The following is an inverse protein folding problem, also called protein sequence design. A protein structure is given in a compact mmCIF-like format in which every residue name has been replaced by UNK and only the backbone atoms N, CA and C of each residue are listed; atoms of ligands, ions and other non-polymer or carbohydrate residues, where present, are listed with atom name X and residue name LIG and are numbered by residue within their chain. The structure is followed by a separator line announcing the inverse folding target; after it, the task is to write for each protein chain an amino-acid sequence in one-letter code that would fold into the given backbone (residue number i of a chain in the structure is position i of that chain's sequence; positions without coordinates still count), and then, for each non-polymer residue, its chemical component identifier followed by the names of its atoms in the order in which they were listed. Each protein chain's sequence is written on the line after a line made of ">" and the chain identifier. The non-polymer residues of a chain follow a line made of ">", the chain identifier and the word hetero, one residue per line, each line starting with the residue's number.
data_IF_897877723401
#
_entry.id   IF_897877723401
#
_cell.length_a   1.000
_cell.length_b   1.000
_cell.length_c   1.000
_cell.angle_alpha   90.00
_cell.angle_beta   90.00
_cell.angle_gamma   90.00
#
_symmetry.space_group_name_H-M   'P 1'
#
loop_
_entity.id
_entity.type
_entity.pdbx_description
1 polymer ?
#
# COMPACT_ATOMS: atom_id res chain seq x y z
N UNK A 1 21.74 31.10 -62.21
CA UNK A 1 21.39 29.67 -62.30
C UNK A 1 22.18 29.02 -61.44
N UNK A 2 22.01 27.50 -60.66
CA UNK A 2 21.67 27.84 -59.78
C UNK A 2 22.39 26.58 -58.53
N UNK A 3 21.75 26.94 -57.48
CA UNK A 3 21.93 25.34 -56.33
C UNK A 3 23.22 25.67 -55.62
N UNK A 4 23.24 25.26 -54.61
CA UNK A 4 21.82 24.72 -53.27
C UNK A 4 22.72 24.99 -51.99
N UNK A 5 22.11 25.76 -51.07
CA UNK A 5 22.26 25.45 -49.65
C UNK A 5 21.55 24.17 -49.13
N UNK A 6 22.02 23.18 -48.18
CA UNK A 6 21.88 21.83 -47.43
C UNK A 6 21.79 22.49 -45.97
N UNK A 7 20.50 22.49 -45.53
CA UNK A 7 20.77 22.29 -44.33
C UNK A 7 20.86 20.61 -43.92
N UNK A 8 21.32 20.60 -42.49
CA UNK A 8 21.28 19.47 -41.83
C UNK A 8 21.20 19.34 -40.67
N UNK A 9 20.16 19.94 -40.06
CA UNK A 9 19.62 19.17 -38.61
C UNK A 9 19.92 19.42 -37.70
N UNK A 10 19.35 20.43 -36.70
CA UNK A 10 19.97 20.52 -35.27
C UNK A 10 19.48 19.00 -34.71
N UNK A 11 20.17 17.96 -34.17
CA UNK A 11 19.58 17.02 -33.03
C UNK A 11 18.83 17.66 -31.94
N UNK A 12 17.43 18.07 -31.06
CA UNK A 12 17.16 18.41 -30.09
C UNK A 12 17.75 17.18 -28.91
N UNK A 13 18.32 18.08 -28.65
CA UNK A 13 18.95 17.21 -26.69
C UNK A 13 17.69 17.24 -26.08
N UNK A 14 17.10 15.98 -25.63
CA UNK A 14 15.65 16.79 -24.36
C UNK A 14 16.72 16.15 -23.18
N UNK A 15 16.86 17.38 -23.14
CA UNK A 15 17.17 17.56 -21.27
C UNK A 15 15.19 16.82 -20.71
N UNK A 16 15.44 15.91 -19.91
CA UNK A 16 14.06 15.54 -18.74
C UNK A 16 14.77 16.65 -17.87
N UNK A 17 14.32 17.93 -17.60
CA UNK A 17 14.69 18.49 -16.33
C UNK A 17 13.75 18.37 -15.30
N UNK A 18 14.12 16.95 -14.45
CA UNK A 18 13.17 16.73 -13.47
C UNK A 18 13.18 18.16 -12.38
N UNK A 19 11.84 18.91 -12.70
CA UNK A 19 11.43 20.21 -11.84
C UNK A 19 10.81 20.00 -10.89
N UNK A 20 11.68 19.78 -9.59
CA UNK A 20 10.58 20.30 -8.15
C UNK A 20 10.19 21.71 -8.47
N UNK A 21 8.79 21.53 -8.37
CA UNK A 21 7.81 23.15 -7.76
C UNK A 21 7.02 22.99 -6.96
N UNK A 22 6.78 22.91 -5.47
CA UNK A 22 5.55 23.46 -5.10
C UNK A 22 5.27 24.19 -5.30
N UNK A 23 3.94 23.33 -5.91
CA UNK A 23 2.84 23.85 -6.02
C UNK A 23 1.58 24.29 -4.96
N UNK A 24 1.58 25.30 -4.53
CA UNK A 24 0.93 25.36 -2.99
C UNK A 24 -0.75 26.15 -3.81
N UNK A 25 -1.27 24.37 -4.14
CA UNK A 25 -2.67 24.65 -4.65
C UNK A 25 -3.21 23.87 -3.04
N UNK A 26 -4.83 24.58 -2.54
CA UNK A 26 -5.43 24.97 -1.34
C UNK A 26 -5.07 23.11 -0.41
N UNK A 27 -5.12 23.60 0.80
CA UNK A 27 -5.33 22.19 1.98
C UNK A 27 -6.03 21.04 1.37
N UNK A 28 -6.06 19.89 0.48
CA UNK A 28 -5.88 18.91 0.26
C UNK A 28 -4.86 18.21 1.41
N UNK A 29 -4.74 18.28 2.55
CA UNK A 29 -3.54 17.72 3.31
C UNK A 29 -2.70 16.29 2.42
N UNK A 30 -1.87 16.64 2.14
CA UNK A 30 -0.79 15.65 0.97
C UNK A 30 -0.64 14.44 2.07
N UNK A 31 -1.09 13.41 1.49
CA UNK A 31 -1.20 11.97 2.49
C UNK A 31 0.20 11.58 3.21
N UNK A 32 0.37 10.70 4.31
CA UNK A 32 1.40 10.82 4.42
C UNK A 32 2.64 10.11 3.62
N UNK A 33 3.83 10.71 3.70
CA UNK A 33 5.18 10.57 3.07
C UNK A 33 5.73 9.14 3.50
N UNK A 34 5.16 8.48 2.28
CA UNK A 34 6.44 7.26 2.82
C UNK A 34 7.85 7.05 1.77
N UNK A 35 9.30 6.62 2.19
CA UNK A 35 10.32 6.84 1.63
C UNK A 35 11.21 5.56 2.41
N UNK A 36 11.71 5.04 1.08
CA UNK A 36 12.40 3.59 0.68
C UNK A 36 13.85 4.02 1.19
N UNK A 37 14.66 3.06 2.36
CA UNK A 37 15.49 3.35 2.54
C UNK A 37 16.31 1.69 2.48
N UNK A 38 16.71 1.75 0.78
CA UNK A 38 17.89 0.62 0.04
C UNK A 38 18.46 0.00 1.30
N UNK A 39 18.61 -1.12 0.92
CA UNK A 39 20.02 -2.09 1.02
C UNK A 39 21.06 -1.58 0.17
N UNK A 40 22.20 -1.80 1.14
CA UNK A 40 23.21 -0.92 0.01
C UNK A 40 24.08 -1.85 -0.64
N UNK A 41 23.67 -3.32 -0.52
CA UNK A 41 24.79 -4.30 -0.99
C UNK A 41 24.89 -3.83 -2.82
N UNK A 42 26.38 -3.88 -3.06
CA UNK A 42 26.48 -3.27 -4.85
C UNK A 42 26.20 -4.69 -5.86
N UNK A 43 25.39 -4.14 -6.92
CA UNK A 43 25.01 -4.95 -7.87
C UNK A 43 24.03 -6.17 -7.16
N UNK A 44 23.27 -5.79 -6.49
CA UNK A 44 22.38 -6.90 -6.28
C UNK A 44 20.86 -6.30 -5.66
N UNK A 45 19.30 -6.72 -5.60
CA UNK A 45 18.48 -7.03 -4.91
C UNK A 45 17.88 -5.54 -6.05
N UNK A 46 17.82 -4.66 -5.33
CA UNK A 46 17.52 -3.27 -5.28
C UNK A 46 18.60 -2.14 -6.51
N UNK A 47 19.60 -2.52 -6.44
CA UNK A 47 21.01 -2.37 -6.94
C UNK A 47 21.35 -3.17 -7.92
N UNK A 48 20.18 -3.88 -8.18
CA UNK A 48 20.68 -4.39 -9.59
C UNK A 48 20.56 -4.03 -11.23
N UNK A 49 21.73 -4.21 -11.56
CA UNK A 49 22.42 -3.39 -12.93
C UNK A 49 20.87 -3.41 -14.17
N UNK A 50 20.43 -4.55 -14.02
CA UNK A 50 19.34 -4.76 -15.23
C UNK A 50 17.87 -4.78 -14.01
N UNK A 51 17.75 -5.00 -13.27
CA UNK A 51 16.11 -5.37 -12.37
C UNK A 51 16.29 -4.27 -11.28
N UNK A 52 17.13 -3.48 -10.56
CA UNK A 52 16.98 -2.37 -10.01
C UNK A 52 16.54 -1.40 -9.86
N UNK A 53 16.12 -1.17 -11.41
CA UNK A 53 15.23 0.28 -11.34
C UNK A 53 14.09 -0.09 -11.69
N UNK A 54 13.78 -1.22 -11.84
CA UNK A 54 12.12 -1.81 -12.11
C UNK A 54 11.73 -1.96 -10.97
N UNK A 55 12.72 -2.60 -9.80
CA UNK A 55 12.28 -3.40 -8.64
C UNK A 55 11.77 -1.42 -7.88
N UNK A 56 12.72 -0.62 -8.00
CA UNK A 56 12.59 0.79 -7.44
C UNK A 56 11.41 0.85 -7.86
N UNK A 57 11.26 1.62 -9.09
CA UNK A 57 10.12 1.76 -9.49
C UNK A 57 8.64 1.64 -9.18
N UNK A 58 8.78 -0.19 -8.62
CA UNK A 58 7.69 -0.80 -8.12
C UNK A 58 7.50 -0.36 -6.82
N UNK A 59 8.43 -0.56 -6.19
CA UNK A 59 8.11 0.05 -4.90
C UNK A 59 8.15 1.26 -5.29
N UNK A 60 8.24 1.89 -5.39
CA UNK A 60 8.11 3.63 -5.21
C UNK A 60 6.32 3.43 -5.37
N UNK A 61 5.60 2.90 -6.46
CA UNK A 61 4.87 3.19 -6.87
C UNK A 61 3.77 2.44 -5.89
N UNK A 62 4.15 1.42 -4.89
CA UNK A 62 3.37 0.54 -3.62
C UNK A 62 3.80 1.81 -2.74
N UNK A 63 4.40 2.62 -2.17
CA UNK A 63 4.61 3.69 -1.45
C UNK A 63 3.83 4.71 -1.80
N UNK A 64 4.26 4.97 -2.84
CA UNK A 64 2.73 6.19 -3.40
C UNK A 64 1.37 6.00 -3.06
N UNK A 65 0.75 4.51 -3.15
CA UNK A 65 -0.77 4.48 -3.03
C UNK A 65 -1.07 4.28 -1.37
N UNK A 66 -0.09 4.11 -0.77
CA UNK A 66 0.14 4.25 1.01
C UNK A 66 0.03 5.62 1.28
N UNK A 67 0.66 6.61 0.32
CA UNK A 67 0.64 7.82 0.75
C UNK A 67 -0.86 8.18 -0.09
N UNK A 68 -1.61 7.98 -0.71
CA UNK A 68 -2.70 8.17 -0.82
C UNK A 68 -3.99 8.03 0.27
N UNK A 69 -3.29 6.78 0.95
CA UNK A 69 -4.89 6.00 1.85
C UNK A 69 -4.61 7.00 2.94
N UNK A 70 -3.59 7.12 3.44
CA UNK A 70 -2.83 7.73 5.61
C UNK A 70 -3.08 9.14 5.13
N UNK A 71 -3.97 9.72 6.09
CA UNK A 71 -3.23 11.17 6.12
C UNK A 71 -2.59 11.35 7.37
N UNK A 72 -1.77 12.46 7.32
CA UNK A 72 -0.66 12.63 8.40
C UNK A 72 -1.08 13.31 9.58
N UNK A 73 -0.64 12.45 10.81
CA UNK A 73 -1.30 12.98 12.44
C UNK A 73 -0.84 14.52 12.34
N UNK A 74 0.45 14.41 11.81
CA UNK A 74 1.37 16.16 12.12
C UNK A 74 2.17 16.10 11.31
N UNK A 75 2.53 17.82 11.09
CA UNK A 75 3.56 18.05 10.11
C UNK A 75 4.71 17.43 9.77
N UNK A 76 5.12 17.54 8.11
CA UNK A 76 5.84 16.94 7.85
C UNK A 76 6.25 14.85 8.05
N UNK A 77 5.54 14.62 8.75
CA UNK A 77 5.32 12.90 8.72
C UNK A 77 5.80 11.97 7.65
N UNK A 78 7.05 11.52 7.98
CA UNK A 78 7.27 10.89 6.88
C UNK A 78 7.45 9.42 7.32
N UNK A 79 6.71 8.37 6.92
CA UNK A 79 7.54 6.69 7.40
C UNK A 79 8.43 6.50 6.61
N UNK A 80 9.77 5.87 6.84
CA UNK A 80 10.92 5.78 6.57
C UNK A 80 10.68 4.04 6.48
N UNK A 81 10.72 3.22 5.24
CA UNK A 81 10.34 2.08 5.21
C UNK A 81 11.95 1.61 4.40
N UNK A 82 12.72 0.65 5.45
CA UNK A 82 13.86 -0.36 5.16
C UNK A 82 13.44 -1.43 4.47
N UNK A 83 14.34 -1.16 2.93
CA UNK A 83 13.86 -2.70 2.08
C UNK A 83 15.10 -3.27 1.48
N UNK A 84 15.08 -4.28 1.91
CA UNK A 84 15.74 -5.22 0.79
C UNK A 84 15.43 -6.22 0.04
N UNK A 85 16.26 -7.28 -0.64
CA UNK A 85 16.32 -8.83 -0.99
C UNK A 85 17.23 -9.68 -0.53
N UNK A 86 16.77 -10.78 0.17
CA UNK A 86 17.03 -11.98 0.65
C UNK A 86 16.72 -13.17 -0.09
N UNK A 87 17.66 -14.18 -0.37
CA UNK A 87 17.15 -15.56 -0.73
C UNK A 87 16.25 -16.06 0.71
N UNK A 88 14.83 -15.86 0.43
CA UNK A 88 13.53 -17.16 1.52
C UNK A 88 13.77 -18.04 1.10
N UNK A 89 13.07 -18.74 2.55
CA UNK A 89 13.13 -20.32 2.49
C UNK A 89 12.05 -20.45 2.21
N UNK A 90 11.65 -22.20 1.48
CA UNK A 90 10.28 -22.27 1.31
C UNK A 90 9.06 -21.74 0.14
N UNK A 91 8.64 -21.16 0.60
CA UNK A 91 7.17 -20.28 -0.43
C UNK A 91 7.20 -19.07 0.18
N UNK A 92 7.69 -18.56 0.75
CA UNK A 92 7.83 -16.96 1.39
C UNK A 92 8.44 -15.61 0.48
N UNK A 93 7.26 -15.52 0.09
CA UNK A 93 7.53 -13.91 -1.36
C UNK A 93 8.23 -12.85 -0.81
N UNK A 94 7.83 -12.67 0.69
CA UNK A 94 8.72 -11.41 1.36
C UNK A 94 8.33 -11.48 3.08
N UNK A 95 9.26 -10.77 3.53
CA UNK A 95 8.63 -10.77 5.08
C UNK A 95 9.00 -9.09 5.45
N UNK A 96 7.43 -9.02 6.28
CA UNK A 96 7.90 -7.39 6.71
C UNK A 96 7.25 -7.48 7.97
N UNK A 97 7.61 -5.80 8.16
CA UNK A 97 7.05 -5.81 9.75
C UNK A 97 7.63 -4.60 10.44
N UNK A 98 7.04 -3.97 11.65
CA UNK A 98 7.54 -2.76 12.15
C UNK A 98 9.14 -2.98 12.74
N UNK A 99 9.79 -1.78 12.38
CA UNK A 99 11.39 -1.80 13.32
C UNK A 99 11.26 -2.03 14.72
N UNK A 100 10.03 -1.75 15.48
CA UNK A 100 10.02 -1.81 17.35
C UNK A 100 8.66 -1.88 17.06
N UNK A 101 7.84 -2.10 18.16
CA UNK A 101 6.93 -2.29 19.26
C UNK A 101 6.96 -1.72 20.08
N UNK A 102 6.43 -0.82 20.58
CA UNK A 102 6.65 0.17 21.76
C UNK A 102 5.19 -0.02 22.46
N UNK A 103 5.45 0.05 24.26
CA UNK A 103 4.48 0.53 25.35
C UNK A 103 4.36 1.53 25.38
N UNK A 104 2.83 2.41 24.97
CA UNK A 104 2.87 3.93 25.17
C UNK A 104 2.44 4.15 26.53
N UNK A 105 3.25 4.51 27.41
CA UNK A 105 2.71 5.03 28.70
C UNK A 105 2.31 3.33 29.32
N UNK A 106 0.79 3.95 30.23
CA UNK A 106 0.44 2.54 30.65
C UNK A 106 -0.86 2.11 29.73
N UNK A 107 -1.05 2.56 27.95
CA UNK A 107 -1.35 2.23 27.26
C UNK A 107 -1.08 0.26 26.55
N UNK A 108 -2.00 0.43 25.96
CA UNK A 108 -1.66 -0.46 24.79
C UNK A 108 -0.26 -0.89 23.96
N UNK A 109 0.40 -1.54 23.44
CA UNK A 109 1.43 -1.45 22.68
C UNK A 109 0.66 -1.03 21.14
N UNK A 110 2.04 -0.28 20.92
CA UNK A 110 1.74 0.24 19.25
C UNK A 110 3.11 -0.28 18.54
N UNK A 111 3.32 -0.54 17.13
CA UNK A 111 3.91 -0.48 16.09
C UNK A 111 4.47 1.03 15.87
N UNK A 112 6.25 1.24 15.58
CA UNK A 112 6.61 2.54 15.60
C UNK A 112 5.72 3.56 14.57
N UNK A 113 5.16 3.20 13.28
CA UNK A 113 4.45 4.01 12.77
C UNK A 113 2.88 4.74 13.45
N UNK A 114 3.11 3.35 14.28
CA UNK A 114 1.77 4.31 15.08
C UNK A 114 1.73 4.81 16.57
N UNK A 115 2.68 4.56 16.49
CA UNK A 115 2.84 5.26 18.25
C UNK A 115 3.85 6.67 17.52
N UNK A 116 4.28 7.10 16.65
CA UNK A 116 4.74 8.32 16.07
C UNK A 116 3.53 9.27 15.67
N UNK A 117 2.45 8.46 15.45
CA UNK A 117 0.85 8.67 14.76
C UNK A 117 0.30 9.70 16.21
N UNK A 118 0.16 8.83 17.25
CA UNK A 118 -0.27 8.96 18.75
C UNK A 118 0.48 9.71 19.02
N UNK A 119 1.59 9.85 18.97
CA UNK A 119 2.43 10.65 19.76
C UNK A 119 2.56 12.19 19.06
N UNK A 120 2.20 12.27 17.19
CA UNK A 120 1.91 13.52 16.49
C UNK A 120 3.52 14.09 16.66
N UNK A 121 4.53 12.93 16.41
CA UNK A 121 5.81 13.09 16.26
C UNK A 121 6.77 12.40 16.11
N UNK A 122 8.21 12.24 15.10
CA UNK A 122 8.75 10.97 14.89
C UNK A 122 9.73 10.71 16.37
N UNK A 123 9.21 9.61 17.13
CA UNK A 123 9.88 9.53 17.56
C UNK A 123 11.41 8.60 18.16
N UNK A 124 11.65 8.36 16.77
CA UNK A 124 13.49 7.76 16.60
C UNK A 124 13.50 8.10 15.17
N UNK A 125 14.02 9.73 14.91
CA UNK A 125 14.11 10.36 13.98
C UNK A 125 15.32 9.65 13.29
N UNK A 126 15.80 9.55 12.03
CA UNK A 126 16.56 8.96 10.99
C UNK A 126 17.25 7.18 11.28
N UNK A 127 15.72 6.52 11.91
CA UNK A 127 15.78 5.66 11.97
C UNK A 127 14.15 4.78 10.90
N UNK A 128 14.64 4.04 10.41
CA UNK A 128 13.62 3.23 9.51
C UNK A 128 12.28 2.19 10.70
N UNK A 129 11.45 2.64 10.15
CA UNK A 129 10.14 2.14 11.29
C UNK A 129 9.17 1.24 10.88
N UNK A 130 9.76 0.61 9.52
CA UNK A 130 9.20 -0.39 8.64
C UNK A 130 10.33 -1.22 7.85
N UNK A 131 10.52 -2.76 8.35
CA UNK A 131 11.16 -3.35 7.62
C UNK A 131 10.62 -4.29 6.60
N UNK A 132 10.79 -4.64 5.30
CA UNK A 132 10.65 -5.57 4.40
C UNK A 132 12.02 -5.85 3.38
N UNK A 133 12.03 -7.28 3.55
CA UNK A 133 12.67 -8.19 2.50
C UNK A 133 11.99 -8.89 1.89
N UNK A 134 12.22 -8.77 0.25
CA UNK A 134 11.87 -9.38 -0.32
C UNK A 134 12.32 -11.15 -1.05
N UNK A 135 11.62 -11.72 -1.45
CA UNK A 135 12.39 -12.59 -1.67
C UNK A 135 13.15 -12.41 -3.06
N UNK A 136 14.90 -13.08 -3.54
CA UNK A 136 15.62 -12.39 -4.65
C UNK A 136 14.94 -13.61 -5.57
N UNK A 137 14.53 -14.91 -5.34
CA UNK A 137 14.38 -16.22 -6.14
C UNK A 137 13.17 -16.13 -6.55
N UNK A 138 12.32 -15.27 -6.47
CA UNK A 138 10.64 -14.92 -7.00
C UNK A 138 10.71 -14.40 -8.11
N UNK A 139 9.51 -15.22 -9.33
CA UNK A 139 9.22 -14.18 -10.31
C UNK A 139 8.16 -13.15 -10.07
N UNK A 140 8.54 -12.24 -9.61
CA UNK A 140 8.05 -11.23 -9.33
C UNK A 140 7.69 -10.58 -10.69
N UNK A 141 6.41 -10.07 -10.78
CA UNK A 141 5.90 -8.75 -12.03
C UNK A 141 6.22 -7.74 -11.45
N UNK A 142 6.78 -6.83 -11.92
CA UNK A 142 7.35 -5.45 -11.32
C UNK A 142 6.31 -4.38 -12.06
N UNK A 143 5.33 -4.62 -12.93
CA UNK A 143 4.65 -4.07 -13.74
C UNK A 143 3.65 -3.14 -12.65
N UNK A 144 3.40 -2.01 -12.62
CA UNK A 144 2.28 -1.41 -11.78
C UNK A 144 0.68 -1.00 -12.30
N UNK A 145 0.40 -2.01 -13.37
CA UNK A 145 -0.64 -2.11 -14.22
C UNK A 145 -1.67 -3.22 -13.56
N UNK A 146 -0.95 -4.16 -12.34
CA UNK A 146 -1.54 -5.17 -11.84
C UNK A 146 -2.11 -6.52 -13.03
N UNK A 147 -1.36 -6.50 -14.20
CA UNK A 147 -1.37 -7.83 -14.73
C UNK A 147 -0.77 -8.51 -15.12
N UNK A 148 0.01 -8.81 -13.58
CA UNK A 148 0.98 -10.47 -13.78
C UNK A 148 1.10 -11.58 -15.07
N UNK A 149 1.84 -11.97 -15.31
CA UNK A 149 1.46 -13.01 -16.12
C UNK A 149 1.14 -14.67 -15.10
N UNK A 150 0.72 -15.77 -15.70
CA UNK A 150 0.16 -16.64 -15.45
C UNK A 150 1.24 -17.55 -14.19
N UNK A 151 2.52 -17.17 -14.59
CA UNK A 151 3.51 -17.46 -13.79
C UNK A 151 4.39 -16.54 -12.86
N UNK A 152 4.02 -15.56 -12.61
CA UNK A 152 4.44 -14.47 -11.62
C UNK A 152 3.63 -13.89 -10.82
N UNK A 153 4.09 -13.72 -9.47
CA UNK A 153 3.79 -13.25 -8.27
C UNK A 153 3.99 -11.60 -8.63
N UNK A 154 2.55 -10.79 -8.17
CA UNK A 154 2.64 -9.02 -8.13
C UNK A 154 3.49 -8.54 -7.23
N UNK A 155 4.31 -8.23 -7.45
CA UNK A 155 5.30 -7.06 -6.56
C UNK A 155 4.47 -6.12 -5.59
N UNK A 156 3.89 -5.47 -6.37
CA UNK A 156 2.70 -3.99 -5.87
C UNK A 156 2.14 -4.96 -4.93
N UNK A 157 1.49 -5.53 -4.98
CA UNK A 157 0.25 -6.53 -4.06
C UNK A 157 1.28 -7.13 -2.94
N UNK A 158 1.79 -7.90 -2.89
CA UNK A 158 3.55 -8.24 -2.26
C UNK A 158 3.69 -6.86 -0.92
N UNK A 159 4.17 -6.41 -1.50
CA UNK A 159 4.58 -4.74 -0.79
C UNK A 159 3.93 -4.24 -0.22
N UNK A 160 2.65 -3.83 -0.99
CA UNK A 160 1.30 -3.39 -0.12
C UNK A 160 1.50 -4.63 1.57
N UNK A 161 1.02 -5.76 1.08
CA UNK A 161 0.77 -6.48 1.94
C UNK A 161 1.95 -6.41 3.22
N UNK A 162 2.93 -6.59 2.98
CA UNK A 162 4.26 -5.99 3.99
C UNK A 162 4.34 -5.18 4.62
N UNK A 163 4.03 -3.68 4.08
CA UNK A 163 4.14 -2.45 4.85
C UNK A 163 3.02 -2.66 5.73
N UNK A 164 1.61 -2.87 5.16
CA UNK A 164 0.51 -3.57 6.11
C UNK A 164 1.03 -3.76 7.37
N UNK A 165 1.20 -4.92 7.75
CA UNK A 165 1.83 -5.49 8.09
C UNK A 165 2.92 -4.12 9.52
N UNK A 166 3.79 -3.94 8.95
CA UNK A 166 4.47 -2.88 9.13
C UNK A 166 3.78 -1.63 10.13
N UNK A 167 2.80 -1.24 9.74
CA UNK A 167 1.51 -0.17 9.76
C UNK A 167 0.72 -1.26 11.10
N UNK A 168 1.02 -2.07 11.15
CA UNK A 168 0.24 -2.80 12.73
C UNK A 168 -0.85 -3.77 12.62
N UNK A 169 -1.24 -4.34 10.82
CA UNK A 169 -1.69 -5.29 11.33
C UNK A 169 -1.14 -6.38 11.22
N UNK A 170 -0.67 -6.96 12.50
CA UNK A 170 0.72 -8.08 13.19
C UNK A 170 -0.03 -7.81 14.41
N UNK A 171 -0.13 -9.30 14.89
CA UNK A 171 -0.06 -10.43 15.90
C UNK A 171 1.27 -10.05 16.69
N UNK A 172 1.36 -10.37 17.80
CA UNK A 172 2.28 -10.42 19.02
C UNK A 172 2.05 -11.69 19.87
N UNK A 173 1.43 -12.50 19.62
CA UNK A 173 0.94 -13.55 20.24
C UNK A 173 2.13 -14.69 19.90
N UNK A 174 2.47 -15.08 20.64
CA UNK A 174 3.63 -16.84 20.73
C UNK A 174 2.65 -17.27 20.63
N UNK A 175 2.96 -18.28 19.45
CA UNK A 175 2.33 -19.45 18.57
C UNK A 175 2.68 -20.70 19.58
N UNK A 176 3.77 -20.63 20.64
CA UNK A 176 4.29 -22.07 21.28
C UNK A 176 3.53 -21.31 23.16
N UNK A 177 3.50 -20.21 23.50
CA UNK A 177 3.33 -19.99 25.03
C UNK A 177 1.80 -19.14 25.19
N UNK A 178 0.86 -18.35 23.97
CA UNK A 178 -0.08 -17.47 24.02
C UNK A 178 0.46 -16.46 24.37
N UNK A 179 1.53 -16.14 25.10
CA UNK A 179 2.06 -15.00 25.82
C UNK A 179 2.48 -13.55 24.90
N UNK A 180 2.32 -12.53 25.25
CA UNK A 180 2.83 -11.69 24.28
C UNK A 180 4.04 -11.39 24.41
N UNK A 181 4.73 -11.02 22.98
CA UNK A 181 5.99 -10.23 22.64
C UNK A 181 6.59 -9.49 23.94
N UNK A 182 7.79 -9.77 24.23
CA UNK A 182 8.65 -9.30 25.34
C UNK A 182 7.87 -9.46 27.03
N UNK A 183 6.59 -10.26 26.61
CA UNK A 183 6.09 -10.22 27.83
C UNK A 183 5.34 -9.07 28.53
N UNK A 184 5.09 -8.34 27.45
CA UNK A 184 4.87 -6.25 27.86
C UNK A 184 3.47 -6.24 27.37
N UNK A 185 2.47 -7.16 27.61
CA UNK A 185 1.25 -7.48 27.19
C UNK A 185 0.64 -6.20 25.87
N UNK A 186 -0.87 -6.83 25.77
CA UNK A 186 -1.28 -6.73 24.09
C UNK A 186 -0.89 -5.54 23.69
N UNK A 187 -0.98 -5.88 22.03
CA UNK A 187 -0.96 -4.25 21.51
C UNK A 187 -2.66 -3.95 20.95
N UNK A 188 -2.55 -2.69 20.09
CA UNK A 188 -3.87 -2.15 20.15
C UNK A 188 -4.46 -3.00 19.07
N UNK A 189 -3.51 -4.35 18.01
CA UNK A 189 -4.30 -5.12 17.54
C UNK A 189 -5.06 -6.04 17.99
N UNK A 190 -4.43 -6.67 19.25
CA UNK A 190 -5.29 -7.58 19.94
C UNK A 190 -6.46 -6.84 20.78
N UNK A 191 -5.98 -5.99 20.90
CA UNK A 191 -7.61 -5.26 21.70
C UNK A 191 -8.72 -5.23 20.68
N UNK A 192 -8.75 -6.26 19.67
CA UNK A 192 -10.03 -6.12 18.53
C UNK A 192 -9.89 -7.35 19.05
N UNK A 193 -9.39 -8.31 18.98
CA UNK A 193 -9.53 -9.81 18.14
C UNK A 193 -10.64 -10.49 19.79
N UNK A 194 -11.32 -11.04 19.45
CA UNK A 194 -12.07 -11.73 20.18
C UNK A 194 -12.21 -12.97 19.72
N UNK A 195 -12.44 -14.19 20.44
CA UNK A 195 -12.81 -15.93 20.01
C UNK A 195 -14.74 -15.86 20.33
N UNK A 196 -15.34 -16.45 19.35
CA UNK A 196 -16.75 -16.81 19.91
C UNK A 196 -17.53 -17.91 20.46
N UNK A 197 -16.84 -17.76 22.07
CA UNK A 197 -17.42 -19.06 22.77
C UNK A 197 -18.70 -19.12 23.16
N UNK A 198 -19.52 -18.55 22.42
CA UNK A 198 -21.52 -18.23 22.26
C UNK A 198 -21.73 -17.01 22.71
N UNK A 199 -20.59 -15.70 23.32
CA UNK A 199 -20.40 -14.50 22.73
C UNK A 199 -19.06 -14.30 23.24
N UNK A 200 -18.45 -13.17 22.13
CA UNK A 200 -17.39 -12.21 22.07
C UNK A 200 -16.27 -12.45 23.18
N UNK A 201 -15.74 -12.91 23.34
CA UNK A 201 -14.70 -12.81 24.68
C UNK A 201 -13.46 -12.03 24.00
N UNK A 202 -13.43 -11.23 24.87
CA UNK A 202 -11.69 -10.46 23.98
C UNK A 202 -10.13 -10.76 24.47
N UNK A 203 -9.56 -11.13 23.30
CA UNK A 203 -8.22 -12.32 23.90
C UNK A 203 -7.66 -11.22 24.74
N UNK A 204 -6.95 -10.03 25.18
CA UNK A 204 -6.79 -9.34 26.12
C UNK A 204 -7.39 -9.76 27.32
N UNK A 205 -8.27 -9.93 27.79
CA UNK A 205 -8.97 -10.75 29.00
C UNK A 205 -8.44 -12.49 29.52
N UNK A 206 -8.10 -12.84 28.62
CA UNK A 206 -7.85 -14.11 28.34
C UNK A 206 -6.44 -15.11 28.61
N UNK A 207 -6.14 -15.91 29.87
CA UNK A 207 -4.68 -16.01 30.03
C UNK A 207 -3.85 -16.87 28.77
N UNK A 208 -3.05 -16.94 29.39
CA UNK A 208 -1.96 -16.68 27.85
C UNK A 208 -2.33 -19.23 27.42
N UNK A 209 -2.77 -19.65 27.89
CA UNK A 209 -3.38 -20.82 27.84
C UNK A 209 -4.48 -20.90 26.82
N UNK A 210 -5.53 -19.89 27.22
CA UNK A 210 -6.47 -19.50 26.75
C UNK A 210 -6.55 -18.91 25.45
N UNK A 211 -5.47 -18.24 25.13
CA UNK A 211 -5.39 -17.21 24.37
C UNK A 211 -4.51 -17.95 22.93
N UNK A 212 -3.26 -19.07 23.14
CA UNK A 212 -3.20 -19.79 22.64
C UNK A 212 -3.97 -20.98 22.03
N UNK A 213 -4.92 -21.11 22.57
CA UNK A 213 -6.20 -22.29 22.00
C UNK A 213 -6.95 -21.27 20.90
N UNK A 214 -7.13 -20.33 21.31
CA UNK A 214 -8.12 -19.49 20.51
C UNK A 214 -7.55 -18.73 19.16
N UNK A 215 -5.87 -18.42 19.27
CA UNK A 215 -4.78 -18.45 17.82
C UNK A 215 -5.53 -19.20 16.71
N UNK A 216 -5.35 -20.59 17.25
CA UNK A 216 -5.42 -21.94 16.67
C UNK A 216 -6.75 -22.54 16.27
N UNK A 217 -7.83 -21.50 17.21
CA UNK A 217 -9.21 -22.27 17.02
C UNK A 217 -10.04 -22.33 15.37
N UNK A 218 -9.70 -21.68 14.51
CA UNK A 218 -10.65 -21.37 13.46
C UNK A 218 -11.92 -20.66 13.70
N UNK A 219 -11.64 -19.40 15.01
CA UNK A 219 -13.31 -19.18 15.09
C UNK A 219 -12.24 -17.57 15.69
N UNK A 220 -12.06 -16.75 15.59
CA UNK A 220 -10.93 -15.65 15.76
C UNK A 220 -11.55 -14.64 15.10
N UNK A 221 -11.98 -13.37 15.77
CA UNK A 221 -13.07 -12.17 14.78
C UNK A 221 -12.34 -10.83 15.63
N UNK A 222 -12.34 -9.94 14.24
CA UNK A 222 -12.21 -8.42 14.87
C UNK A 222 -13.13 -7.92 15.17
N UNK A 223 -13.61 -6.93 16.57
CA UNK A 223 -14.38 -6.41 16.97
C UNK A 223 -14.60 -4.74 16.68
N UNK A 224 -13.19 -4.31 16.26
CA UNK A 224 -13.34 -3.40 15.59
C UNK A 224 -14.81 -2.11 15.40
N UNK A 225 -14.93 -1.33 15.61
CA UNK A 225 -15.94 -0.58 15.25
C UNK A 225 -16.19 -0.28 13.82
N UNK A 226 -15.72 0.68 12.99
CA UNK A 226 -15.46 0.74 11.87
C UNK A 226 -14.95 -0.81 10.79
N UNK A 227 -14.68 -1.44 10.93
CA UNK A 227 -13.97 -2.67 10.28
C UNK A 227 -15.73 -3.50 10.49
N UNK A 228 -16.09 -3.20 11.77
CA UNK A 228 -17.69 -3.90 11.46
C UNK A 228 -18.48 -3.32 11.06
N UNK A 229 -18.59 -1.44 11.02
CA UNK A 229 -19.37 -1.21 10.32
C UNK A 229 -19.38 -1.25 8.74
N UNK A 230 -18.05 -1.53 8.68
CA UNK A 230 -17.90 -1.85 7.04
C UNK A 230 -18.11 -3.16 6.70
N UNK A 231 -18.40 -3.96 7.42
CA UNK A 231 -18.90 -5.59 7.31
C UNK A 231 -20.44 -5.69 7.57
N UNK A 232 -21.28 -4.26 7.11
CA UNK A 232 -22.67 -4.91 7.67
C UNK A 232 -23.35 -4.97 9.14
N UNK A 233 -22.34 -4.07 9.99
CA UNK A 233 -22.00 -4.26 11.35
C UNK A 233 -21.89 -5.31 12.04
N UNK A 234 -21.45 -6.27 11.75
CA UNK A 234 -21.11 -7.72 12.20
C UNK A 234 -19.12 -7.70 12.00
N UNK A 235 -19.18 -8.22 13.26
CA UNK A 235 -17.32 -8.61 13.27
C UNK A 235 -16.70 -9.34 12.09
N UNK A 236 -15.76 -8.85 12.18
CA UNK A 236 -14.82 -9.36 10.84
C UNK A 236 -14.16 -10.72 11.11
N UNK A 237 -14.16 -11.90 10.15
CA UNK A 237 -13.62 -13.06 10.48
C UNK A 237 -12.13 -12.90 10.47
N UNK A 238 -11.27 -12.96 11.20
CA UNK A 238 -9.69 -13.25 11.28
C UNK A 238 -9.03 -14.78 10.95
N UNK A 239 -8.27 -14.81 9.88
CA UNK A 239 -7.56 -16.27 9.68
C UNK A 239 -6.76 -16.60 11.00
N UNK A 240 -7.51 -17.58 11.14
CA UNK A 240 -6.75 -18.57 12.75
C UNK A 240 -6.72 -19.70 12.35
N UNK A 241 -5.32 -20.13 11.57
CA UNK A 241 -5.32 -21.45 11.22
C UNK A 241 -4.38 -22.42 12.26
N UNK A 242 -4.72 -23.89 12.67
CA UNK A 242 -4.49 -24.85 13.43
C UNK A 242 -2.53 -24.37 13.51
N UNK A 243 -2.26 -24.35 14.87
CA UNK A 243 -1.03 -23.66 15.41
C UNK A 243 -0.39 -24.70 14.76
N UNK A 244 -0.31 -25.89 14.44
CA UNK A 244 0.38 -26.90 13.43
C UNK A 244 0.89 -26.05 11.99
N UNK A 245 -0.40 -25.55 11.19
CA UNK A 245 -0.60 -24.75 9.74
C UNK A 245 0.59 -23.81 9.86
N UNK A 246 1.36 -23.21 9.09
CA UNK A 246 2.10 -22.09 8.08
C UNK A 246 2.26 -20.69 9.39
N UNK A 247 3.19 -20.29 9.49
CA UNK A 247 4.19 -19.06 10.38
C UNK A 247 3.14 -18.23 10.29
N UNK A 248 1.84 -17.69 9.26
CA UNK A 248 1.34 -16.24 9.42
C UNK A 248 0.63 -15.52 10.42
N UNK A 249 1.04 -16.39 11.43
CA UNK A 249 -0.06 -15.65 12.16
C UNK A 249 -1.39 -15.93 12.95
N UNK A 250 -1.83 -14.80 13.36
CA UNK A 250 -3.43 -14.56 13.62
C UNK A 250 -3.53 -12.92 12.80
N UNK A 251 -2.84 -12.51 11.61
CA UNK A 251 -2.56 -10.85 11.21
C UNK A 251 -2.75 -10.52 9.95
N UNK A 252 -3.85 -11.93 9.31
CA UNK A 252 -4.73 -11.99 8.06
C UNK A 252 -6.49 -11.94 7.98
N UNK A 253 -6.98 -11.62 7.07
CA UNK A 253 -8.21 -12.03 6.56
C UNK A 253 -8.51 -12.76 6.52
N UNK A 254 -9.50 -13.93 6.11
CA UNK A 254 -9.37 -15.79 5.20
C UNK A 254 -9.16 -15.65 3.75
N UNK A 255 -8.53 -16.34 3.40
CA UNK A 255 -8.54 -16.62 2.15
C UNK A 255 -9.51 -16.42 1.64
N UNK A 256 -9.23 -15.07 0.52
CA UNK A 256 -10.51 -14.84 -0.31
C UNK A 256 -9.93 -14.08 -1.42
N UNK A 257 -10.19 -14.34 -3.03
CA UNK A 257 -10.09 -13.44 -3.97
C UNK A 257 -10.20 -12.16 -4.16
N UNK A 258 -9.21 -11.23 -3.60
CA UNK A 258 -9.25 -9.90 -3.61
C UNK A 258 -9.10 -8.95 -2.49
N UNK A 259 -9.01 -9.63 -1.71
CA UNK A 259 -8.14 -8.87 -0.12
C UNK A 259 -7.06 -8.78 -0.19
N UNK A 260 -6.14 -7.57 0.07
CA UNK A 260 -4.84 -7.45 0.29
C UNK A 260 -4.63 -8.00 1.79
N UNK A 261 -5.25 -8.48 2.25
CA UNK A 261 -4.86 -9.43 3.91
C UNK A 261 -5.13 -10.68 3.87
N UNK A 262 -4.97 -11.70 2.50
CA UNK A 262 -5.58 -12.94 2.18
C UNK A 262 -3.74 -13.59 2.58
N UNK A 263 -4.25 -14.48 3.41
CA UNK A 263 -2.81 -15.15 3.88
C UNK A 263 -1.83 -15.72 2.74
N UNK A 264 -2.40 -15.62 1.44
CA UNK A 264 -1.47 -15.94 0.50
C UNK A 264 -2.01 -15.16 -0.97
N UNK A 265 -1.16 -15.39 -1.56
CA UNK A 265 -0.95 -14.34 -2.94
C UNK A 265 -1.16 -15.62 -4.25
N UNK A 266 -1.84 -15.78 -4.88
CA UNK A 266 -1.66 -16.41 -6.08
C UNK A 266 -1.33 -16.17 -7.53
N UNK A 267 -0.52 -17.03 -8.21
CA UNK A 267 -0.17 -16.58 -9.27
C UNK A 267 -0.43 -16.03 -10.44
N UNK A 268 -0.36 -14.57 -11.21
CA UNK A 268 -1.38 -13.98 -12.07
C UNK A 268 -2.24 -13.07 -11.30
N UNK A 269 -2.62 -13.09 -9.87
CA UNK A 269 -3.30 -12.22 -9.18
C UNK A 269 -2.32 -10.66 -8.79
N UNK A 270 -3.07 -9.78 -8.83
CA UNK A 270 -3.05 -8.68 -8.13
C UNK A 270 -4.07 -7.52 -7.62
N UNK A 271 -3.91 -7.46 -6.19
CA UNK A 271 -4.63 -6.22 -5.33
C UNK A 271 -4.07 -5.06 -4.93
N UNK A 272 -4.24 -3.86 -5.96
CA UNK A 272 -3.27 -2.71 -5.60
C UNK A 272 -4.43 -1.95 -4.89
N UNK A 273 -5.13 -1.76 -4.45
CA UNK A 273 -6.31 -1.52 -3.27
C UNK A 273 -6.86 -1.72 -2.42
N UNK A 274 -7.23 -1.09 -1.17
CA UNK A 274 -7.85 -1.36 -0.03
C UNK A 274 -9.75 -1.25 -0.02
N UNK A 275 -9.98 -2.97 0.48
CA UNK A 275 -11.21 -2.55 0.54
C UNK A 275 -11.83 -1.84 1.39
N UNK A 276 -13.07 -1.66 1.64
CA UNK A 276 -14.26 -1.38 2.59
C UNK A 276 -13.23 -1.43 4.37
N UNK A 277 -13.33 -2.85 4.23
CA UNK A 277 -13.23 -4.10 5.79
C UNK A 277 -11.70 -3.25 5.96
N UNK A 278 -11.04 -3.14 5.22
CA UNK A 278 -9.54 -2.99 5.44
C UNK A 278 -9.06 -1.52 5.48
N UNK A 279 -9.76 -0.68 5.21
CA UNK A 279 -9.77 0.52 5.57
C UNK A 279 -10.43 0.95 6.87
N UNK A 280 -11.52 0.07 7.21
CA UNK A 280 -11.82 -0.22 9.06
C UNK A 280 -11.05 -0.62 9.73
N UNK A 281 -10.07 -1.47 9.18
CA UNK A 281 -9.17 -2.46 10.50
C UNK A 281 -7.87 -1.28 10.73
N UNK A 282 -7.33 -0.13 9.76
CA UNK A 282 -6.44 1.05 9.89
C UNK A 282 -7.41 1.50 10.75
N UNK A 283 -8.59 2.56 10.38
CA UNK A 283 -9.42 3.16 10.91
C UNK A 283 -9.41 2.77 12.51
N UNK A 284 -9.42 1.54 13.17
CA UNK A 284 -9.79 0.80 14.34
C UNK A 284 -8.08 1.00 14.72
N UNK A 285 -7.24 0.58 14.24
CA UNK A 285 -5.73 0.55 14.78
C UNK A 285 -5.45 2.31 15.47
N UNK A 286 -6.53 3.38 14.76
CA UNK A 286 -6.24 4.62 14.95
C UNK A 286 -5.88 5.42 13.92
N UNK A 287 -5.41 4.97 12.42
CA UNK A 287 -4.89 6.25 11.63
C UNK A 287 -6.02 6.37 10.96
N UNK A 288 -5.67 8.23 10.49
CA UNK A 288 -6.80 8.38 9.59
C UNK A 288 -6.53 8.46 8.30
N UNK A 289 -7.57 7.46 7.55
CA UNK A 289 -7.33 7.05 6.29
C UNK A 289 -8.44 8.13 5.39
N UNK A 290 -7.65 8.43 4.24
CA UNK A 290 -8.50 9.42 3.68
C UNK A 290 -9.66 8.53 2.59
N UNK A 291 -10.51 9.59 3.31
CA UNK A 291 -12.51 9.12 2.56
C UNK A 291 -12.53 8.71 0.93
N UNK A 292 -11.78 9.60 0.31
CA UNK A 292 -11.88 9.50 -0.86
C UNK A 292 -10.23 10.09 -2.06
N UNK A 293 -9.38 8.99 -1.63
CA UNK A 293 -7.51 9.20 -1.57
C UNK A 293 -7.79 9.52 -3.44
N UNK A 294 -6.86 10.39 -3.49
CA UNK A 294 -6.67 11.61 -4.90
C UNK A 294 -6.14 10.18 -5.71
N UNK A 295 -6.69 9.59 -7.09
CA UNK A 295 -6.57 9.29 -8.14
C UNK A 295 -4.53 9.15 -8.67
N UNK A 296 -4.20 8.16 -8.01
CA UNK A 296 -2.67 8.15 -8.93
C UNK A 296 -2.52 7.95 -9.77
N UNK A 297 -2.07 8.71 -11.29
CA UNK A 297 -1.97 9.02 -12.64
C UNK A 297 -0.24 8.40 -12.28
N UNK A 298 -0.09 7.25 -13.41
CA UNK A 298 1.21 6.42 -13.51
C UNK A 298 0.94 6.12 -15.36
N UNK A 299 2.49 5.97 -15.42
CA UNK A 299 2.90 5.26 -16.93
C UNK A 299 2.60 6.34 -18.15
N UNK A 300 2.71 7.60 -17.99
CA UNK A 300 2.72 8.86 -18.48
C UNK A 300 3.23 8.05 -20.33
N UNK A 301 2.65 8.39 -21.20
CA UNK A 301 3.35 7.91 -22.61
C UNK A 301 2.52 8.79 -23.46
N UNK A 302 2.98 9.04 -24.64
CA UNK A 302 2.81 9.46 -26.01
C UNK A 302 2.80 8.37 -27.07
N UNK A 303 1.87 8.14 -27.89
CA UNK A 303 2.10 7.62 -29.26
C UNK A 303 1.54 8.29 -30.11
N UNK A 304 1.37 7.50 -31.37
CA UNK A 304 0.51 8.64 -32.83
C UNK A 304 -0.81 8.45 -32.43
N UNK A 305 -1.37 8.05 -31.41
CA UNK A 305 -3.10 8.00 -31.34
C UNK A 305 -3.03 8.92 -30.14
N UNK A 306 -2.42 9.89 -29.15
CA UNK A 306 -2.53 10.23 -28.38
C UNK A 306 -1.17 10.24 -26.94
N UNK A 307 -1.56 11.18 -26.19
CA UNK A 307 -1.14 11.29 -24.64
C UNK A 307 -1.99 9.79 -23.96
N UNK A 308 -1.54 9.40 -23.02
CA UNK A 308 -2.21 8.07 -22.31
C UNK A 308 -1.40 8.06 -20.91
N UNK A 309 -2.37 7.67 -19.89
CA UNK A 309 -1.80 7.84 -18.71
C UNK A 309 -2.61 6.39 -17.96
N UNK A 310 -2.09 6.02 -16.88
CA UNK A 310 -2.97 4.95 -16.05
C UNK A 310 -3.39 5.52 -14.81
N UNK A 311 -4.52 4.88 -14.65
CA UNK A 311 -4.80 4.97 -12.55
C UNK A 311 -5.32 3.87 -12.29
N UNK A 312 -5.04 3.42 -11.17
CA UNK A 312 -5.78 2.38 -10.66
C UNK A 312 -7.36 2.97 -10.05
N UNK A 313 -8.25 1.82 -10.39
CA UNK A 313 -9.65 2.05 -10.04
C UNK A 313 -10.65 1.66 -8.79
N UNK A 314 -11.27 1.56 -8.64
CA UNK A 314 -12.37 1.22 -7.55
C UNK A 314 -13.66 0.57 -8.04
N UNK A 315 -13.51 -0.78 -7.61
CA UNK A 315 -15.26 -1.39 -8.38
C UNK A 315 -16.34 -0.58 -8.13
N UNK A 316 -16.67 -0.10 -8.87
CA UNK A 316 -17.98 -0.01 -8.76
C UNK A 316 -17.82 1.76 -8.46
N UNK A 317 -16.82 2.54 -8.74
CA UNK A 317 -16.95 4.19 -8.16
C UNK A 317 -16.66 4.62 -9.87
N UNK A 318 -17.73 5.55 -9.94
CA UNK A 318 -18.00 5.84 -11.51
C UNK A 318 -16.06 7.40 -11.72
N UNK A 319 -15.81 7.09 -12.76
CA UNK A 319 -14.94 8.55 -12.74
C UNK A 319 -15.14 9.28 -14.05
N UNK A 320 -14.57 10.72 -14.09
CA UNK A 320 -14.39 11.13 -14.92
C UNK A 320 -13.09 12.04 -15.27
N UNK A 321 -12.39 11.92 -16.15
CA UNK A 321 -11.71 12.16 -16.47
C UNK A 321 -11.51 14.01 -17.24
N UNK A 322 -10.68 15.09 -16.67
CA UNK A 322 -10.91 15.80 -16.68
C UNK A 322 -9.19 16.87 -16.75
N UNK A 323 -9.44 17.71 -17.91
CA UNK A 323 -8.22 18.33 -18.44
C UNK A 323 -8.27 20.32 -18.54
N UNK A 324 -7.45 20.99 -17.87
CA UNK A 324 -6.91 22.66 -18.29
C UNK A 324 -6.10 22.42 -18.97
N UNK A 325 -5.39 23.75 -19.96
CA UNK A 325 -4.49 23.92 -20.39
C UNK A 325 -3.61 24.50 -19.54
N UNK A 326 -3.53 25.47 -18.95
CA UNK A 326 -2.75 26.19 -17.80
C UNK A 326 -3.00 25.94 -16.55
N UNK A 327 -2.13 25.99 -15.65
CA UNK A 327 -1.74 25.72 -14.33
C UNK A 327 -3.12 26.56 -13.55
N UNK A 328 -2.93 27.74 -13.87
CA UNK A 328 -4.05 28.97 -13.00
C UNK A 328 -5.33 28.95 -13.58
N UNK A 329 -5.94 28.23 -14.93
CA UNK A 329 -6.96 27.86 -15.19
C UNK A 329 -7.80 27.11 -13.93
N UNK A 330 -8.73 28.03 -13.37
CA UNK A 330 -9.92 27.64 -12.47
C UNK A 330 -10.94 26.22 -13.03
N UNK A 331 -11.39 26.23 -14.73
CA UNK A 331 -12.25 25.50 -15.13
C UNK A 331 -11.78 24.40 -16.06
N UNK A 332 -12.13 23.37 -15.26
CA UNK A 332 -11.73 21.71 -15.95
C UNK A 332 -12.35 21.05 -16.83
N UNK A 333 -12.55 21.18 -18.08
CA UNK A 333 -13.07 20.04 -19.32
C UNK A 333 -12.92 18.97 -19.20
N UNK A 334 -14.26 18.06 -18.96
CA UNK A 334 -14.09 16.66 -19.39
C UNK A 334 -13.57 16.06 -20.63
N UNK A 335 -12.96 14.83 -20.30
CA UNK A 335 -12.42 14.90 -22.02
C UNK A 335 -13.50 13.80 -22.32
N UNK A 336 -13.80 13.75 -23.94
CA UNK A 336 -15.20 13.18 -24.45
C UNK A 336 -15.00 11.90 -24.28
N UNK A 337 -16.41 11.39 -23.87
CA UNK A 337 -17.01 10.58 -23.61
C UNK A 337 -17.75 9.68 -22.08
N UNK A 338 -18.27 8.72 -21.96
CA UNK A 338 -19.48 8.01 -20.75
C UNK A 338 -18.00 7.96 -19.65
N UNK A 339 -18.73 8.39 -18.48
CA UNK A 339 -17.87 8.00 -17.00
C UNK A 339 -17.25 6.58 -17.27
N UNK A 340 -16.21 6.54 -16.54
CA UNK A 340 -15.79 5.12 -16.31
C UNK A 340 -15.72 4.67 -15.19
N UNK A 341 -17.10 3.05 -15.43
CA UNK A 341 -17.29 2.66 -13.77
C UNK A 341 -15.48 1.92 -14.29
N UNK A 342 -15.10 1.88 -12.25
CA UNK A 342 -14.04 1.24 -11.74
C UNK A 342 -14.50 0.23 -12.02
N UNK A 343 -13.11 -0.95 -11.86
CA UNK A 343 -13.18 -2.94 -12.11
C UNK A 343 -12.52 -3.24 -11.29
N UNK A 344 -12.18 -2.17 -10.25
CA UNK A 344 -10.98 -3.06 -9.50
C UNK A 344 -9.30 -2.81 -10.39
N UNK A 345 -9.01 -2.76 -11.77
CA UNK A 345 -7.60 -2.61 -12.32
C UNK A 345 -7.71 -1.81 -13.02
N UNK A 346 -6.20 -1.00 -12.84
CA UNK A 346 -5.56 -0.60 -13.74
C UNK A 346 -6.46 0.18 -14.73
N UNK A 347 -6.64 1.33 -15.12
CA UNK A 347 -7.56 1.50 -17.03
C UNK A 347 -6.47 3.04 -17.56
N UNK A 348 -5.83 2.55 -18.42
CA UNK A 348 -5.49 3.35 -19.39
C UNK A 348 -6.39 4.20 -19.95
N UNK A 349 -6.17 5.38 -19.71
CA UNK A 349 -6.69 6.64 -20.64
C UNK A 349 -6.43 7.12 -21.52
N UNK A 350 -6.93 7.39 -22.67
CA UNK A 350 -6.07 8.30 -24.06
C UNK A 350 -6.91 9.36 -24.45
N UNK A 351 -5.93 10.37 -23.89
CA UNK A 351 -6.60 11.96 -24.91
C UNK A 351 -5.54 11.69 -26.39
N UNK A 352 -6.44 11.91 -27.59
CA UNK A 352 -6.09 11.50 -28.66
C UNK A 352 -5.30 12.93 -28.95
N UNK A 353 -6.31 14.48 -28.13
CA UNK A 353 -5.92 15.77 -28.58
C UNK A 353 -4.88 16.46 -28.12
N UNK A 354 -4.21 15.21 -27.03
CA UNK A 354 -3.12 15.70 -25.91
C UNK A 354 -1.75 15.75 -26.43
N UNK A 355 -1.50 15.37 -27.92
CA UNK A 355 -0.53 15.47 -28.58
C UNK A 355 -0.22 17.01 -29.10
N UNK A 356 0.92 17.52 -28.27
CA UNK A 356 1.09 19.07 -28.41
C UNK A 356 0.33 19.93 -28.19
N UNK A 357 -0.01 19.99 -27.06
CA UNK A 357 -0.97 20.45 -26.36
C UNK A 357 -0.66 20.56 -24.78
N UNK A 358 -0.47 21.60 -24.27
CA UNK A 358 -0.24 21.47 -22.60
C UNK A 358 -1.38 21.15 -21.87
N UNK A 359 -1.34 20.12 -21.29
CA UNK A 359 -2.10 20.01 -20.60
C UNK A 359 -2.25 19.52 -19.25
N UNK A 360 -2.64 19.86 -18.20
CA UNK A 360 -3.37 19.03 -16.95
C UNK A 360 -4.47 18.21 -16.84
N UNK A 361 -4.23 16.97 -16.55
CA UNK A 361 -5.37 16.29 -15.97
C UNK A 361 -5.61 15.70 -14.34
N UNK A 362 -6.96 15.14 -13.67
CA UNK A 362 -7.18 14.85 -12.68
C UNK A 362 -7.97 13.76 -13.06
N UNK A 363 -7.86 13.23 -12.33
CA UNK A 363 -9.55 11.94 -11.80
C UNK A 363 -10.32 12.50 -11.06
N UNK A 364 -11.70 12.46 -11.37
CA UNK A 364 -12.91 13.19 -10.30
C UNK A 364 -13.46 11.66 -10.12
N UNK A 365 -13.59 11.13 -9.13
CA UNK A 365 -14.76 10.41 -9.01
C UNK A 365 -16.04 10.70 -8.72
N UNK A 366 -17.39 10.22 -9.19
CA UNK A 366 -18.72 10.78 -9.15
C UNK A 366 -19.42 10.24 -8.45
#
# INVERSE_FOLDING_TARGET
>A
MPRTLRLLRSRLLVLALAGLMAATAGNSAAGTRFVPQYSFNANDGFNDPVLGANRRAALEFTLSLWSTWLVPSYAAEVITVAVGMIAQPGSTLAEGGPADIYRVGSQLNRVTPLANDFYGRDTNPGQPEIYVDFDLNTNFYLGQDGRPGTNQYDFVTTALHEIGHGLGILDIISRQTGGYYRDDGPSVYESFLAQTAGTYTPLISMTDAERLAAIGSGDLWWTGPAASAANGGQPVRIYAPPLAADGSGVSHLPPDSGSLWSPSLGKGEATHSLTAIERGLFTDLGYTIATNPPALLFKPTCDTNGFCFTFQTTPGVSYVIEYKAAFQDTTWTALPGPPLVGDGTAQMIRDPAGLGAQRFYRVKSQ
#
